data_IF_662284151095
#
_entry.id   IF_662284151095
#
_cell.length_a   1.000
_cell.length_b   1.000
_cell.length_c   1.000
_cell.angle_alpha   90.00
_cell.angle_beta   90.00
_cell.angle_gamma   90.00
#
_symmetry.space_group_name_H-M   'P 1'
#
loop_
_entity.id
_entity.type
_entity.pdbx_description
1 polymer ?
#
# COMPACT_ATOMS: atom_id res chain seq x y z
N UNK A 1 9.35 5.96 2.62
CA UNK A 1 9.24 5.84 0.89
C UNK A 1 8.27 5.03 0.82
N UNK A 2 7.59 5.56 -0.58
CA UNK A 2 7.00 4.86 -1.10
C UNK A 2 7.31 4.15 -2.51
N UNK A 3 7.25 2.69 -2.59
CA UNK A 3 7.53 1.79 -3.51
C UNK A 3 6.13 1.66 -4.91
N UNK A 4 6.78 1.39 -5.88
CA UNK A 4 6.09 1.23 -6.77
C UNK A 4 6.05 0.18 -7.48
N UNK A 5 5.18 -0.53 -7.44
CA UNK A 5 5.47 -1.68 -8.44
C UNK A 5 3.83 -1.83 -9.43
N UNK A 6 3.87 -2.81 -10.46
CA UNK A 6 3.28 -3.12 -11.95
C UNK A 6 2.73 -4.72 -11.44
N UNK A 7 1.35 -4.70 -11.35
CA UNK A 7 0.79 -6.14 -12.04
C UNK A 7 -0.69 -6.13 -12.80
N UNK A 8 -0.55 -6.62 -13.65
CA UNK A 8 -1.92 -6.97 -14.19
C UNK A 8 -2.26 -5.73 -14.95
N UNK A 9 -1.13 -4.76 -15.36
CA UNK A 9 -1.08 -3.59 -16.12
C UNK A 9 -1.94 -2.19 -15.23
N UNK A 10 -1.52 -2.71 -14.00
CA UNK A 10 -2.23 -1.37 -12.81
C UNK A 10 -1.11 -1.19 -12.12
N UNK A 11 -0.64 -0.32 -11.65
CA UNK A 11 0.36 0.49 -10.65
C UNK A 11 -0.26 0.48 -9.48
N UNK A 12 0.93 0.25 -8.51
CA UNK A 12 0.61 -0.10 -7.17
C UNK A 12 1.69 0.12 -6.27
N UNK A 13 1.23 1.06 -5.18
CA UNK A 13 2.21 1.91 -4.58
C UNK A 13 2.23 1.04 -3.31
N UNK A 14 3.46 0.35 -2.65
CA UNK A 14 3.51 -0.36 -1.24
C UNK A 14 4.37 0.86 -0.42
N UNK A 15 4.07 0.62 0.68
CA UNK A 15 4.23 1.65 1.96
C UNK A 15 5.99 0.96 2.32
N UNK A 16 6.49 1.28 2.30
CA UNK A 16 7.42 0.30 2.71
C UNK A 16 7.84 0.04 4.42
N UNK A 17 7.57 1.24 5.09
CA UNK A 17 7.16 0.94 6.60
C UNK A 17 6.26 0.35 6.81
N UNK A 18 5.07 -0.09 5.88
CA UNK A 18 4.29 -1.08 6.49
C UNK A 18 4.38 -2.29 5.76
N UNK A 19 4.87 -2.20 4.48
CA UNK A 19 4.51 -3.34 3.53
C UNK A 19 3.26 -3.56 2.96
N UNK A 20 2.68 -2.34 3.01
CA UNK A 20 0.96 -2.17 2.37
C UNK A 20 1.11 -1.93 1.04
N UNK A 21 0.30 -2.47 0.10
CA UNK A 21 -0.18 -2.13 -0.96
C UNK A 21 -1.50 -1.04 -1.50
N UNK A 22 -1.18 -0.18 -1.98
CA UNK A 22 -2.37 0.29 -2.28
C UNK A 22 -2.62 0.66 -4.16
N UNK A 23 -4.07 0.54 -4.29
CA UNK A 23 -3.79 1.29 -6.17
C UNK A 23 -3.65 2.52 -6.06
N UNK A 24 -3.68 3.59 -5.05
CA UNK A 24 -3.60 4.66 -5.46
C UNK A 24 -2.10 5.79 -4.71
N UNK A 25 -1.53 6.19 -4.85
CA UNK A 25 -0.78 6.77 -4.66
C UNK A 25 -0.70 7.53 -2.75
N UNK A 26 -1.78 8.32 -3.30
CA UNK A 26 -2.71 9.33 -1.97
C UNK A 26 -2.36 8.36 -0.52
N UNK A 27 -2.72 7.13 -0.70
CA UNK A 27 -3.50 5.85 -0.04
C UNK A 27 -1.93 5.81 0.66
N UNK A 28 -0.99 5.46 -0.30
CA UNK A 28 0.51 4.69 0.61
C UNK A 28 0.83 6.09 0.73
N UNK A 29 1.28 7.27 0.44
CA UNK A 29 2.08 8.46 1.25
C UNK A 29 1.31 8.81 2.40
N UNK A 30 0.07 8.53 2.69
CA UNK A 30 -0.56 8.78 3.93
C UNK A 30 -0.19 7.45 4.83
N UNK A 31 -0.13 6.83 4.62
CA UNK A 31 -0.04 5.35 5.56
C UNK A 31 1.65 5.79 5.75
N UNK A 32 2.88 6.09 4.59
CA UNK A 32 4.15 5.72 5.38
C UNK A 32 3.99 7.22 6.04
N UNK A 33 3.48 8.56 5.86
CA UNK A 33 3.62 9.68 6.85
C UNK A 33 3.00 9.29 8.10
N UNK A 34 1.67 8.62 8.30
CA UNK A 34 1.58 7.92 10.06
C UNK A 34 2.39 7.11 10.25
N UNK A 35 3.07 6.16 9.32
CA UNK A 35 3.37 5.26 10.04
C UNK A 35 5.41 5.53 10.74
N UNK A 36 5.41 7.15 9.92
CA UNK A 36 6.53 7.18 10.36
C UNK A 36 6.39 8.36 11.79
N UNK A 37 5.32 9.07 11.80
CA UNK A 37 4.88 9.65 13.20
C UNK A 37 4.66 9.06 14.07
N UNK A 38 3.87 7.82 13.56
CA UNK A 38 3.28 7.11 14.73
C UNK A 38 3.85 6.00 15.35
N UNK A 39 4.26 5.18 14.25
CA UNK A 39 5.36 3.93 14.58
C UNK A 39 4.23 2.62 13.91
N UNK A 40 2.87 3.47 13.55
CA UNK A 40 1.77 2.18 13.76
C UNK A 40 0.80 1.97 12.07
N UNK A 41 0.48 1.12 11.60
CA UNK A 41 -0.62 1.71 10.48
C UNK A 41 -2.05 1.86 10.99
N UNK A 42 -2.03 3.40 9.97
CA UNK A 42 -3.74 3.99 10.15
C UNK A 42 -4.77 2.94 9.60
N UNK A 43 -5.77 2.11 10.85
CA UNK A 43 -7.03 1.66 10.43
C UNK A 43 -7.69 2.17 9.13
N UNK A 44 -8.21 3.30 9.33
CA UNK A 44 -8.53 3.99 8.05
C UNK A 44 -8.30 3.73 6.84
N UNK A 45 -6.70 3.52 6.47
CA UNK A 45 -6.36 3.94 5.16
C UNK A 45 -6.10 2.40 5.06
N UNK A 46 -5.80 1.20 5.69
CA UNK A 46 -5.41 -0.19 5.67
C UNK A 46 -6.70 -0.64 5.37
N UNK A 47 -7.95 -0.22 4.82
CA UNK A 47 -9.20 -0.73 4.73
C UNK A 47 -8.77 -0.70 3.17
N UNK A 48 -8.25 0.43 2.55
CA UNK A 48 -7.80 0.49 1.32
C UNK A 48 -6.63 -0.64 0.79
N UNK A 49 -6.18 -1.30 1.50
CA UNK A 49 -4.87 -2.03 1.58
C UNK A 49 -5.61 -3.19 0.53
N UNK A 50 -4.21 -3.83 -0.46
CA UNK A 50 -4.75 -4.54 -1.86
C UNK A 50 -4.01 -5.79 -1.19
N UNK A 51 -4.09 -7.13 -1.17
CA UNK A 51 -3.15 -7.71 -1.04
C UNK A 51 -2.32 -8.46 -2.64
N UNK A 52 -1.43 -8.44 -2.80
CA UNK A 52 -0.62 -8.42 -3.98
C UNK A 52 -0.80 -10.09 -4.21
N UNK A 53 -0.82 -10.76 -3.10
CA UNK A 53 -0.67 -12.16 -3.62
C UNK A 53 -2.01 -13.00 -4.02
N UNK A 54 -3.06 -11.91 -3.27
CA UNK A 54 -4.39 -12.14 -3.97
C UNK A 54 -4.37 -11.86 -5.42
N UNK A 55 -3.36 -11.03 -5.62
CA UNK A 55 -3.75 -10.23 -6.93
C UNK A 55 -3.51 -11.64 -8.02
N UNK A 56 -2.23 -12.24 -7.92
CA UNK A 56 -1.56 -13.23 -8.30
C UNK A 56 -2.39 -14.23 -8.25
N UNK A 57 -3.24 -14.87 -7.84
CA UNK A 57 -3.97 -15.98 -7.23
C UNK A 57 -5.16 -15.94 -8.59
N UNK A 58 -5.92 -14.61 -8.55
CA UNK A 58 -7.01 -14.54 -8.92
C UNK A 58 -7.14 -15.06 -10.73
N UNK A 59 -5.94 -15.19 -11.06
CA UNK A 59 -5.54 -15.29 -12.31
C UNK A 59 -6.55 -16.48 -12.60
#
# INVERSE_FOLDING_TARGET
MVKQVQKGGKTYHICESCECAYAEKEHAEQCEEWCREYHRCNMKIMKHRIDLDKLDQEE
#
